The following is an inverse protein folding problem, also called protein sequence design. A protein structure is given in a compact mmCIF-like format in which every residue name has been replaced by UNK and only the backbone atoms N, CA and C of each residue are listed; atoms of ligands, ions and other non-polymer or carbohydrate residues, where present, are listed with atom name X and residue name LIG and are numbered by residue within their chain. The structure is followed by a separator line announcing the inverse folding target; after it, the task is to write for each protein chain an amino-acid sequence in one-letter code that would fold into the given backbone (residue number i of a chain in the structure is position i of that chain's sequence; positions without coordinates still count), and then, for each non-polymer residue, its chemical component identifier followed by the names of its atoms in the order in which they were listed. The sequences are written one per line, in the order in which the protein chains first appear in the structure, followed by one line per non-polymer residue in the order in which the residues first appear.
data_IF_227154074204
#
_entry.id   IF_227154074204
#
_cell.length_a   1.000
_cell.length_b   1.000
_cell.length_c   1.000
_cell.angle_alpha   90.00
_cell.angle_beta   90.00
_cell.angle_gamma   90.00
#
_symmetry.space_group_name_H-M   'P 1'
#
loop_
_entity.id
_entity.type
_entity.pdbx_description
1 polymer ?
#
# COMPACT_ATOMS: atom_id res chain seq x y z
N UNK A 1 13.60 23.73 0.57
CA UNK A 1 14.96 24.33 1.10
C UNK A 1 16.43 23.93 0.97
N UNK A 2 16.86 22.81 1.43
CA UNK A 2 17.27 22.33 1.72
C UNK A 2 18.24 21.98 -0.62
N UNK A 3 17.41 20.76 -1.16
CA UNK A 3 17.40 20.94 -2.50
C UNK A 3 17.81 22.66 -3.22
N UNK A 4 17.22 23.22 -2.95
CA UNK A 4 16.92 24.76 -3.56
C UNK A 4 18.75 25.45 -3.29
N UNK A 5 19.59 25.18 -2.10
CA UNK A 5 20.52 25.50 -1.90
C UNK A 5 21.96 24.63 -2.55
N UNK A 6 21.27 23.26 -2.76
CA UNK A 6 22.35 22.41 -3.12
C UNK A 6 22.45 22.43 -5.34
N UNK A 7 21.84 22.72 -5.54
CA UNK A 7 21.23 23.20 -6.81
C UNK A 7 22.11 24.30 -7.13
N UNK A 8 23.40 23.98 -8.48
CA UNK A 8 24.07 24.86 -8.28
C UNK A 8 23.43 26.07 -9.85
N UNK A 9 24.14 27.35 -10.00
CA UNK A 9 23.49 28.18 -11.11
C UNK A 9 23.76 27.59 -12.08
N UNK A 10 22.76 27.81 -13.12
CA UNK A 10 22.43 27.17 -14.47
C UNK A 10 22.08 25.29 -14.41
N UNK A 11 22.00 24.70 -13.74
CA UNK A 11 21.12 23.77 -13.22
C UNK A 11 19.51 23.50 -13.63
N UNK A 12 19.18 23.06 -14.28
CA UNK A 12 17.73 23.02 -14.67
C UNK A 12 16.57 22.44 -13.82
N UNK A 13 15.92 22.54 -12.97
CA UNK A 13 15.34 21.90 -12.02
C UNK A 13 13.70 20.78 -12.60
N UNK A 14 13.68 20.29 -12.70
CA UNK A 14 12.11 19.42 -13.30
C UNK A 14 11.64 18.97 -12.13
N UNK A 15 10.03 19.30 -11.44
CA UNK A 15 9.49 18.80 -10.79
C UNK A 15 8.40 18.20 -11.13
N UNK A 16 8.02 17.14 -10.94
CA UNK A 16 7.38 16.36 -11.41
C UNK A 16 6.72 15.63 -10.12
N UNK A 17 5.21 15.22 -10.52
CA UNK A 17 4.22 14.86 -9.11
C UNK A 17 2.78 15.10 -9.70
N UNK A 18 1.83 14.50 -8.85
CA UNK A 18 0.52 14.66 -8.78
C UNK A 18 -0.08 15.73 -7.87
N UNK A 19 -0.50 16.44 -8.21
CA UNK A 19 -1.36 17.73 -6.83
C UNK A 19 -2.71 17.12 -6.47
N UNK A 20 -3.08 16.49 -7.12
CA UNK A 20 -4.45 16.14 -6.79
C UNK A 20 -4.30 14.84 -5.54
N UNK A 21 -3.18 14.13 -5.76
CA UNK A 21 -3.01 12.81 -4.47
C UNK A 21 -2.93 13.49 -3.08
N UNK A 22 -2.91 12.64 -2.09
CA UNK A 22 -2.75 13.14 -0.65
C UNK A 22 -1.16 14.07 -0.62
N UNK A 23 -1.17 15.05 -0.02
CA UNK A 23 0.09 15.61 -0.03
C UNK A 23 1.16 15.00 1.19
N UNK A 24 2.15 15.26 1.11
CA UNK A 24 3.58 14.64 1.73
C UNK A 24 2.84 15.21 3.33
N UNK A 25 3.26 13.87 4.48
CA UNK A 25 2.78 14.15 5.98
C UNK A 25 3.38 15.44 6.68
N UNK A 26 4.49 16.26 6.15
CA UNK A 26 4.89 17.19 6.71
C UNK A 26 4.14 18.54 6.67
N UNK A 27 4.12 19.57 7.11
CA UNK A 27 3.42 20.39 7.05
C UNK A 27 4.24 21.59 5.37
N UNK A 28 3.39 21.89 4.94
CA UNK A 28 2.90 22.75 3.76
C UNK A 28 2.81 21.98 2.22
N UNK A 29 2.41 22.18 1.62
CA UNK A 29 1.86 21.66 -0.25
C UNK A 29 2.55 22.45 -1.15
N UNK A 30 3.69 21.84 -0.99
CA UNK A 30 5.04 22.20 -2.10
C UNK A 30 4.65 22.63 -3.50
N UNK A 31 4.04 21.10 -3.76
CA UNK A 31 3.78 20.91 -5.63
C UNK A 31 2.45 22.52 -5.69
N UNK A 32 1.42 21.73 -5.02
CA UNK A 32 0.47 22.68 -5.11
C UNK A 32 0.68 24.15 -4.70
N UNK A 33 1.58 24.47 -3.81
CA UNK A 33 1.62 26.14 -3.66
C UNK A 33 2.59 26.87 -5.06
N UNK A 34 3.85 25.92 -5.32
CA UNK A 34 4.61 26.08 -6.24
C UNK A 34 3.65 26.41 -7.69
N UNK A 35 2.69 25.42 -7.74
CA UNK A 35 1.74 25.63 -9.12
C UNK A 35 0.75 26.99 -8.80
N UNK A 36 0.18 27.15 -7.91
CA UNK A 36 -0.62 28.36 -7.34
C UNK A 36 0.49 29.62 -7.32
N UNK A 37 1.23 29.59 -7.56
CA UNK A 37 2.17 30.94 -7.27
C UNK A 37 2.29 31.56 -8.71
N UNK A 38 2.15 30.94 -9.37
CA UNK A 38 2.78 30.79 -11.10
C UNK A 38 3.91 31.50 -11.37
N UNK A 39 4.48 31.69 -10.49
CA UNK A 39 6.24 32.05 -10.89
C UNK A 39 6.99 31.19 -11.74
N UNK A 40 6.53 29.87 -11.92
CA UNK A 40 7.12 28.93 -12.57
C UNK A 40 6.27 28.12 -13.69
N UNK A 41 6.62 28.23 -15.00
CA UNK A 41 6.45 27.36 -15.93
C UNK A 41 5.84 26.03 -15.25
N UNK A 42 4.46 25.95 -15.86
CA UNK A 42 3.21 24.32 -14.99
C UNK A 42 3.47 23.72 -16.74
N UNK A 43 3.41 22.50 -16.88
CA UNK A 43 2.77 22.09 -17.74
C UNK A 43 1.38 20.68 -16.87
N UNK A 44 0.11 20.69 -17.56
CA UNK A 44 -0.18 19.65 -16.90
C UNK A 44 -0.78 19.09 -17.81
N UNK A 45 -0.49 17.72 -17.49
CA UNK A 45 -1.17 16.94 -18.34
C UNK A 45 -2.92 16.09 -18.14
N UNK A 46 -3.42 16.57 -19.19
CA UNK A 46 -4.83 16.37 -18.68
C UNK A 46 -5.49 15.71 -19.80
N UNK A 47 -4.48 14.97 -20.92
CA UNK A 47 -5.19 14.02 -21.95
C UNK A 47 -5.13 13.13 -21.63
N UNK A 48 -6.51 12.16 -21.56
CA UNK A 48 -6.50 11.15 -21.11
C UNK A 48 -6.28 9.69 -22.35
N UNK A 49 -5.19 9.39 -22.98
CA UNK A 49 -5.01 8.33 -24.14
C UNK A 49 -6.30 7.57 -24.63
N UNK A 50 -6.64 7.90 -25.59
CA UNK A 50 -7.64 6.28 -25.85
C UNK A 50 -7.50 5.13 -25.33
N UNK A 51 -6.49 4.42 -25.15
CA UNK A 51 -6.68 3.11 -24.72
C UNK A 51 -7.04 3.31 -22.62
N UNK A 52 -6.56 4.36 -22.46
CA UNK A 52 -6.97 4.38 -20.64
C UNK A 52 -8.82 5.27 -20.62
N UNK A 53 -9.40 5.30 -21.24
CA UNK A 53 -10.56 5.60 -21.55
C UNK A 53 -11.42 4.68 -21.25
N UNK A 54 -10.85 3.19 -21.67
CA UNK A 54 -11.76 1.88 -21.48
C UNK A 54 -11.67 1.11 -19.83
N UNK A 55 -10.87 2.07 -19.19
CA UNK A 55 -10.42 1.48 -17.77
C UNK A 55 -11.44 2.96 -16.90
N UNK A 56 -12.40 1.91 -16.33
CA UNK A 56 -13.30 2.60 -15.18
C UNK A 56 -12.87 3.20 -14.03
N UNK A 57 -11.73 2.33 -13.75
CA UNK A 57 -10.81 2.70 -12.83
C UNK A 57 -10.03 4.39 -12.98
N UNK A 58 -9.68 4.64 -14.18
CA UNK A 58 -8.79 5.62 -14.65
C UNK A 58 -9.87 6.83 -14.35
N UNK A 59 -11.37 6.51 -15.53
CA UNK A 59 -12.14 7.87 -15.59
C UNK A 59 -13.01 7.65 -13.98
N UNK A 60 -12.99 6.96 -13.33
CA UNK A 60 -13.61 7.21 -11.89
C UNK A 60 -12.54 8.12 -11.23
N UNK A 61 -11.58 7.64 -11.21
CA UNK A 61 -10.45 8.60 -10.76
C UNK A 61 -10.86 10.05 -11.13
N UNK A 62 -10.79 10.47 -12.19
CA UNK A 62 -11.04 11.47 -12.81
C UNK A 62 -12.25 12.28 -12.65
N UNK A 63 -13.48 11.62 -12.61
CA UNK A 63 -14.85 11.71 -11.61
C UNK A 63 -14.61 12.27 -10.84
N UNK A 64 -13.87 11.97 -9.21
CA UNK A 64 -13.79 11.98 -8.04
C UNK A 64 -13.04 12.49 -7.89
N UNK A 65 -11.76 13.30 -8.43
CA UNK A 65 -11.10 14.70 -8.91
C UNK A 65 -11.78 15.70 -9.13
N UNK A 66 -13.00 15.54 -9.69
CA UNK A 66 -13.68 16.19 -10.24
C UNK A 66 -14.77 16.83 -9.18
N UNK A 67 -14.96 15.96 -8.27
CA UNK A 67 -16.33 16.36 -7.38
C UNK A 67 -17.57 15.17 -8.18
N UNK A 68 -17.40 14.60 -8.76
CA UNK A 68 -18.79 14.23 -9.89
C UNK A 68 -18.58 12.57 -9.58
N UNK A 69 -20.31 11.99 -9.03
CA UNK A 69 -19.89 10.56 -8.52
C UNK A 69 -19.43 9.41 -9.71
N UNK A 70 -18.19 8.53 -9.25
CA UNK A 70 -17.52 7.51 -9.87
C UNK A 70 -18.89 6.55 -10.48
N UNK A 71 -18.69 5.71 -11.62
CA UNK A 71 -19.73 5.07 -12.50
C UNK A 71 -18.99 3.45 -12.03
N UNK A 72 -20.07 2.82 -11.08
CA UNK A 72 -20.16 1.69 -10.49
C UNK A 72 -20.87 0.65 -11.25
N UNK A 73 -19.65 -0.87 -11.00
CA UNK A 73 -20.90 -1.84 -11.17
C UNK A 73 -21.33 -2.08 -12.74
N UNK A 74 -20.60 -1.51 -13.84
CA UNK A 74 -21.29 -1.57 -15.61
C UNK A 74 -20.48 -3.14 -15.88
N UNK A 75 -21.40 -3.70 -16.92
CA UNK A 75 -20.85 -5.20 -17.16
C UNK A 75 -19.26 -4.51 -18.06
N UNK A 76 -18.40 -5.64 -17.26
CA UNK A 76 -17.17 -5.67 -17.90
C UNK A 76 -16.10 -4.53 -17.50
N UNK A 77 -16.58 -3.90 -16.45
CA UNK A 77 -15.58 -2.96 -15.28
C UNK A 77 -14.72 -3.55 -14.86
N UNK A 78 -13.87 -2.72 -14.36
CA UNK A 78 -12.82 -2.90 -13.63
C UNK A 78 -12.53 -1.84 -12.39
N UNK A 79 -13.89 -1.68 -11.97
CA UNK A 79 -14.19 -0.74 -10.75
C UNK A 79 -15.47 -1.15 -10.25
N UNK A 80 -15.45 -1.68 -8.93
CA UNK A 80 -16.72 -2.33 -8.00
C UNK A 80 -17.29 -2.21 -6.82
N UNK A 81 -18.15 -1.72 -7.00
CA UNK A 81 -18.81 -1.33 -5.50
C UNK A 81 -19.68 -2.14 -4.76
N UNK A 82 -19.28 -2.87 -3.35
CA UNK A 82 -19.80 -3.73 -2.81
C UNK A 82 -20.52 -3.05 -1.78
N UNK A 83 -21.67 -3.28 -1.69
CA UNK A 83 -22.36 -2.22 -0.82
C UNK A 83 -23.11 -3.66 0.67
N UNK A 84 -22.07 -3.11 1.59
CA UNK A 84 -22.18 -3.74 3.22
C UNK A 84 -22.58 -2.82 4.04
N UNK A 85 -24.07 -2.38 4.12
CA UNK A 85 -24.74 -1.52 5.13
C UNK A 85 -24.28 -1.70 6.73
N UNK A 86 -23.89 -2.55 7.28
CA UNK A 86 -23.12 -3.42 8.08
C UNK A 86 -21.88 -3.00 9.04
N UNK A 87 -21.26 -1.89 9.25
CA UNK A 87 -19.97 -1.47 9.50
C UNK A 87 -19.08 -2.69 10.37
N UNK A 88 -20.03 -3.86 11.08
CA UNK A 88 -19.26 -5.09 11.98
C UNK A 88 -18.62 -5.80 10.91
N UNK A 89 -19.65 -5.95 9.61
CA UNK A 89 -19.33 -7.23 8.60
C UNK A 89 -18.59 -6.82 7.40
N UNK A 90 -18.27 -5.14 7.20
CA UNK A 90 -17.12 -4.99 6.22
C UNK A 90 -16.19 -6.12 6.37
N UNK A 91 -15.20 -6.20 7.58
CA UNK A 91 -13.81 -6.72 7.81
C UNK A 91 -13.96 -8.47 7.23
N UNK A 92 -15.51 -9.11 7.70
CA UNK A 92 -15.70 -10.64 6.78
C UNK A 92 -15.79 -10.15 5.49
N UNK A 93 -16.72 -9.87 5.28
CA UNK A 93 -16.77 -9.42 3.69
C UNK A 93 -15.52 -8.93 3.17
N UNK A 94 -14.88 -8.40 3.22
CA UNK A 94 -13.60 -8.44 2.77
C UNK A 94 -12.73 -9.66 2.71
N UNK A 95 -12.63 -10.20 3.75
CA UNK A 95 -12.11 -11.56 3.97
C UNK A 95 -12.62 -12.59 2.94
N UNK A 96 -14.12 -12.50 2.48
CA UNK A 96 -14.49 -13.12 1.66
C UNK A 96 -14.13 -13.19 0.31
N UNK A 97 -13.96 -11.89 -0.09
CA UNK A 97 -13.67 -10.94 -1.22
C UNK A 97 -12.19 -11.60 -1.28
N UNK A 98 -11.25 -11.51 -0.95
CA UNK A 98 -9.91 -12.05 -0.73
C UNK A 98 -9.70 -13.50 -0.84
N UNK A 99 -10.45 -14.39 -0.05
CA UNK A 99 -10.41 -15.40 -0.07
C UNK A 99 -10.80 -16.64 -0.86
N UNK A 100 -12.51 -15.83 -1.87
CA UNK A 100 -13.01 -16.65 -2.72
C UNK A 100 -13.70 -16.05 -3.63
N UNK A 101 -14.29 -15.05 -3.84
CA UNK A 101 -14.59 -14.30 -5.02
C UNK A 101 -13.65 -13.78 -5.81
N UNK A 102 -12.29 -12.77 -5.46
CA UNK A 102 -11.93 -12.13 -6.21
C UNK A 102 -10.77 -13.21 -6.81
N UNK A 103 -10.10 -14.25 -6.43
CA UNK A 103 -9.14 -15.57 -6.93
C UNK A 103 -9.74 -15.95 -8.22
N UNK A 104 -11.85 -16.52 -7.68
CA UNK A 104 -11.88 -16.92 -8.64
C UNK A 104 -12.34 -16.15 -9.93
N UNK A 105 -12.81 -15.07 -9.51
CA UNK A 105 -12.94 -14.43 -10.80
C UNK A 105 -11.68 -13.20 -11.52
N UNK A 106 -11.01 -13.59 -10.46
CA UNK A 106 -9.81 -12.58 -11.46
C UNK A 106 -8.46 -13.26 -11.68
N UNK A 107 -8.23 -14.64 -11.20
CA UNK A 107 -7.07 -15.57 -11.65
C UNK A 107 -6.00 -14.67 -10.67
N UNK A 108 -6.19 -13.71 -10.09
CA UNK A 108 -4.95 -13.43 -9.17
C UNK A 108 -4.47 -13.94 -7.63
N UNK A 109 -3.83 -13.26 -7.67
CA UNK A 109 -2.53 -13.98 -6.17
C UNK A 109 -3.78 -13.40 -4.66
N UNK A 110 -3.79 -13.63 -4.37
CA UNK A 110 -5.04 -13.36 -2.95
C UNK A 110 -3.87 -12.56 -2.22
N UNK A 111 -2.46 -13.19 -1.96
CA UNK A 111 -1.69 -12.53 -0.98
C UNK A 111 -0.81 -11.66 -1.67
N UNK A 112 -0.18 -11.65 -3.30
CA UNK A 112 0.45 -10.86 -3.37
C UNK A 112 -0.26 -9.56 -4.34
N UNK A 113 -0.69 -10.06 -4.90
CA UNK A 113 -2.08 -9.20 -5.86
C UNK A 113 -3.02 -8.15 -5.02
N UNK A 114 -3.10 -8.80 -4.10
CA UNK A 114 -4.29 -7.93 -3.35
C UNK A 114 -4.19 -6.80 -2.43
N UNK A 115 -4.52 -5.80 -2.29
CA UNK A 115 -3.73 -4.64 -1.02
C UNK A 115 -5.02 -4.21 -0.45
N UNK A 116 -6.06 -3.88 0.62
CA UNK A 116 -6.44 -3.77 1.47
C UNK A 116 -6.03 -1.76 1.86
N UNK A 117 -6.71 -1.22 1.40
CA UNK A 117 -6.15 0.43 1.38
C UNK A 117 -6.84 1.02 2.42
N UNK A 118 -7.18 1.28 3.78
CA UNK A 118 -7.85 1.93 4.68
C UNK A 118 -7.58 3.57 4.74
N UNK A 119 -8.61 4.31 4.75
CA UNK A 119 -8.37 5.38 5.31
C UNK A 119 -7.93 5.79 7.15
N UNK A 120 -7.95 4.66 7.93
CA UNK A 120 -7.66 4.68 8.95
C UNK A 120 -6.46 3.85 9.76
N UNK A 121 -6.08 4.15 10.62
CA UNK A 121 -5.47 3.19 11.16
C UNK A 121 -5.83 2.84 12.36
N UNK A 122 -6.85 3.05 13.53
CA UNK A 122 -7.27 2.21 14.54
C UNK A 122 -8.86 1.75 14.09
N UNK A 123 -9.51 0.98 14.33
CA UNK A 123 -10.67 0.60 14.76
C UNK A 123 -10.85 -0.70 13.81
N UNK A 124 -11.82 -1.48 13.81
CA UNK A 124 -11.83 -2.97 13.61
C UNK A 124 -11.49 -2.78 11.80
N UNK A 125 -12.32 -1.51 11.24
CA UNK A 125 -12.25 -1.58 9.67
C UNK A 125 -10.57 -0.40 9.66
N UNK A 126 -10.27 -0.82 10.58
CA UNK A 126 -8.92 0.19 10.20
C UNK A 126 -7.77 -0.42 9.70
N UNK A 127 -6.37 -0.61 9.53
CA UNK A 127 -5.27 -1.45 9.43
C UNK A 127 -4.88 -1.88 10.58
N UNK A 128 -4.82 -2.00 11.34
CA UNK A 128 -4.78 -2.66 12.93
C UNK A 128 -5.47 -3.87 13.05
N UNK A 129 -7.09 -3.49 12.80
CA UNK A 129 -8.11 -4.38 12.91
C UNK A 129 -8.47 -5.41 11.72
N UNK A 130 -8.02 -5.03 10.74
CA UNK A 130 -8.06 -5.42 8.98
C UNK A 130 -6.82 -6.22 9.04
N UNK A 131 -5.87 -6.11 9.63
CA UNK A 131 -4.23 -6.74 9.48
C UNK A 131 -4.77 -8.01 10.34
N UNK A 132 -5.84 -7.79 11.74
CA UNK A 132 -6.02 -9.00 12.58
C UNK A 132 -6.81 -10.00 12.15
N UNK A 133 -7.36 -9.59 11.45
CA UNK A 133 -9.05 -10.17 10.70
C UNK A 133 -8.22 -11.10 9.66
N UNK A 134 -7.49 -10.39 8.82
CA UNK A 134 -7.16 -11.33 7.48
C UNK A 134 -5.71 -11.73 7.50
N UNK A 135 -5.15 -11.50 8.29
CA UNK A 135 -3.95 -12.53 9.38
C UNK A 135 -4.47 -13.87 9.50
N UNK A 136 -5.88 -13.83 10.47
CA UNK A 136 -6.20 -15.07 11.40
C UNK A 136 -6.57 -15.84 9.45
N UNK A 137 -7.45 -15.34 8.53
CA UNK A 137 -7.94 -16.10 7.57
C UNK A 137 -6.72 -16.17 6.56
N UNK A 138 -6.02 -15.61 6.32
CA UNK A 138 -4.80 -15.74 4.80
C UNK A 138 -3.32 -16.45 5.46
N UNK A 139 -3.25 -16.59 6.81
CA UNK A 139 -1.99 -17.44 7.39
C UNK A 139 -2.06 -17.72 9.15
N UNK A 140 -3.30 -18.26 9.08
CA UNK A 140 -3.97 -19.13 10.36
C UNK A 140 -2.43 -19.62 11.21
N UNK A 141 -2.77 -19.97 12.22
CA UNK A 141 -1.82 -20.05 13.03
C UNK A 141 -2.01 -22.00 12.78
N UNK A 142 -0.45 -22.20 12.87
CA UNK A 142 0.06 -23.78 12.94
C UNK A 142 0.85 -24.16 13.55
N UNK A 143 0.91 -25.45 13.77
CA UNK A 143 1.90 -26.01 14.75
C UNK A 143 3.59 -26.33 14.50
N UNK A 144 3.21 -26.17 12.81
CA UNK A 144 4.77 -25.84 12.23
C UNK A 144 5.01 -24.43 12.14
N UNK A 145 4.68 -23.51 12.51
CA UNK A 145 5.01 -22.38 12.25
C UNK A 145 4.97 -21.70 13.58
N UNK A 146 6.64 -20.36 13.53
CA UNK A 146 6.64 -20.24 14.94
C UNK A 146 6.07 -18.72 14.62
N UNK A 147 5.47 -18.30 16.31
CA UNK A 147 5.66 -17.12 15.87
C UNK A 147 6.05 -16.16 17.15
N UNK A 148 5.86 -15.05 17.44
CA UNK A 148 6.89 -13.82 18.12
C UNK A 148 5.85 -12.76 18.14
N UNK A 149 5.70 -12.77 19.48
CA UNK A 149 4.38 -11.60 19.90
C UNK A 149 5.13 -10.41 20.09
N UNK A 150 5.04 -9.44 19.84
CA UNK A 150 5.03 -7.86 19.70
C UNK A 150 4.04 -6.82 20.80
N UNK A 151 4.83 -5.81 21.08
CA UNK A 151 3.35 -4.69 21.64
C UNK A 151 2.28 -4.21 20.56
N UNK A 152 2.57 -4.56 19.46
CA UNK A 152 1.85 -4.46 18.07
C UNK A 152 1.23 -5.83 17.88
N UNK A 153 1.37 -6.88 18.07
CA UNK A 153 0.61 -8.37 17.60
C UNK A 153 1.71 -8.80 17.81
N UNK A 154 0.88 -10.55 16.96
CA UNK A 154 1.84 -11.36 16.96
C UNK A 154 2.07 -11.59 15.54
N UNK A 155 3.51 -11.53 14.92
CA UNK A 155 4.19 -12.37 13.73
C UNK A 155 4.16 -13.83 13.77
N UNK A 156 4.10 -13.97 12.56
CA UNK A 156 4.18 -15.54 12.52
C UNK A 156 4.91 -15.53 11.13
N UNK A 157 5.29 -17.03 10.68
CA UNK A 157 5.78 -17.43 9.43
C UNK A 157 4.78 -17.44 8.59
N UNK A 158 5.36 -16.97 7.19
CA UNK A 158 4.00 -16.82 6.43
C UNK A 158 3.29 -15.60 6.35
N UNK A 159 3.79 -14.43 7.59
CA UNK A 159 2.93 -13.28 7.11
C UNK A 159 3.44 -12.03 6.53
N UNK A 160 2.59 -11.41 5.61
CA UNK A 160 2.62 -10.42 4.82
C UNK A 160 3.08 -8.54 5.64
N UNK A 161 4.45 -8.53 5.53
CA UNK A 161 5.02 -8.03 6.29
C UNK A 161 5.55 -6.19 5.57
N UNK A 162 5.27 -5.05 6.12
CA UNK A 162 5.59 -3.61 5.84
C UNK A 162 7.04 -2.97 6.62
N UNK A 163 7.76 -2.66 5.49
CA UNK A 163 9.31 -1.75 6.22
C UNK A 163 8.13 -0.67 7.08
N UNK A 164 8.69 -0.11 7.81
CA UNK A 164 7.80 1.53 8.39
C UNK A 164 8.70 2.32 8.93
N UNK A 165 9.94 2.13 8.56
CA UNK A 165 10.86 3.42 9.15
C UNK A 165 12.14 2.89 8.18
N UNK A 166 13.20 4.12 7.39
CA UNK A 166 14.24 3.73 6.57
C UNK A 166 15.41 3.31 7.69
N UNK A 167 15.99 2.39 7.13
CA UNK A 167 17.09 1.44 7.91
C UNK A 167 18.14 1.38 7.18
N UNK A 168 19.23 2.62 6.84
CA UNK A 168 20.41 2.64 6.10
C UNK A 168 21.28 1.63 6.07
N UNK A 169 21.31 0.87 6.88
CA UNK A 169 22.14 -0.02 7.51
C UNK A 169 22.14 -1.50 7.42
N UNK A 170 20.93 -1.67 7.50
CA UNK A 170 19.90 -3.07 7.28
C UNK A 170 20.33 -3.89 6.21
N UNK A 171 21.83 -4.81 6.21
CA UNK A 171 21.55 -5.64 5.09
C UNK A 171 20.95 -6.46 4.32
N UNK A 172 21.06 -6.67 3.75
CA UNK A 172 20.10 -7.89 2.60
C UNK A 172 21.14 -8.53 1.62
N UNK A 173 20.90 -9.60 1.09
CA UNK A 173 21.36 -10.47 0.04
C UNK A 173 20.41 -10.80 -0.58
N UNK A 174 20.24 -11.37 -2.03
CA UNK A 174 19.91 -12.04 -2.73
C UNK A 174 19.96 -13.67 -3.39
N UNK A 175 19.52 -14.37 -3.53
CA UNK A 175 19.50 -16.04 -3.54
C UNK A 175 19.86 -16.14 -4.73
N UNK A 176 20.29 -17.26 -5.44
CA UNK A 176 19.52 -17.84 -6.86
C UNK A 176 18.90 -18.75 -6.14
N UNK A 177 18.59 -19.52 -6.74
CA UNK A 177 17.62 -21.12 -6.88
C UNK A 177 18.61 -21.53 -6.48
N UNK A 178 20.02 -21.80 -6.68
CA UNK A 178 20.97 -23.10 -5.60
C UNK A 178 21.20 -22.31 -4.52
N UNK A 179 21.13 -21.39 -4.27
CA UNK A 179 21.26 -20.95 -2.38
C UNK A 179 22.46 -19.95 -2.64
N UNK A 180 23.20 -19.58 -3.72
CA UNK A 180 24.19 -18.55 -4.09
C UNK A 180 24.00 -17.16 -4.15
N UNK A 181 24.76 -16.76 -3.13
CA UNK A 181 24.55 -15.02 -3.27
C UNK A 181 24.84 -14.27 -4.55
N UNK A 182 23.99 -13.59 -5.26
CA UNK A 182 23.92 -13.27 -6.41
C UNK A 182 24.24 -11.69 -6.12
N UNK A 183 23.60 -11.11 -5.25
CA UNK A 183 23.84 -9.25 -5.03
C UNK A 183 23.42 -9.50 -3.44
N UNK A 184 24.13 -8.38 -2.59
CA UNK A 184 24.32 -8.03 -1.81
C UNK A 184 24.67 -6.74 -1.44
N UNK A 185 23.84 -6.23 -0.29
CA UNK A 185 23.59 -4.64 -0.16
C UNK A 185 23.31 -3.90 1.27
N UNK A 186 23.12 -2.90 1.51
CA UNK A 186 22.60 -2.15 2.83
C UNK A 186 21.64 -1.23 2.85
N UNK A 187 20.19 -1.09 3.02
CA UNK A 187 19.29 -0.50 2.95
C UNK A 187 17.68 -1.04 2.62
N UNK A 188 16.95 -1.40 3.47
CA UNK A 188 15.51 -1.51 3.74
C UNK A 188 14.74 -0.25 3.90
N UNK A 189 13.79 0.16 3.06
CA UNK A 189 12.81 1.14 2.95
C UNK A 189 11.71 1.38 3.37
N UNK A 190 11.25 2.41 4.00
CA UNK A 190 9.85 2.74 4.49
C UNK A 190 8.65 2.04 3.12
N UNK A 191 8.04 1.64 3.35
CA UNK A 191 6.92 0.75 2.50
C UNK A 191 7.56 -0.58 1.53
N UNK A 192 8.66 -1.08 1.43
CA UNK A 192 9.22 -1.98 1.16
C UNK A 192 8.13 -3.57 1.86
N UNK A 193 7.62 -4.26 1.22
CA UNK A 193 6.90 -5.45 1.73
C UNK A 193 7.40 -6.70 1.61
N UNK A 194 7.31 -7.32 1.91
CA UNK A 194 8.01 -8.63 1.92
C UNK A 194 6.80 -9.75 2.74
N UNK A 195 7.40 -11.13 3.07
CA UNK A 195 6.90 -12.04 3.64
C UNK A 195 7.62 -12.50 4.94
N UNK A 196 7.59 -12.74 6.07
CA UNK A 196 8.43 -13.26 7.22
C UNK A 196 8.96 -15.12 6.43
N UNK A 197 9.96 -15.48 6.16
CA UNK A 197 10.08 -16.95 6.11
C UNK A 197 11.00 -17.12 7.06
N UNK A 198 11.17 -17.11 7.94
CA UNK A 198 11.78 -17.84 9.05
C UNK A 198 11.66 -17.03 10.76
N UNK A 199 10.99 -17.60 11.48
CA UNK A 199 11.07 -16.94 13.15
C UNK A 199 12.56 -17.87 13.63
N UNK A 200 13.40 -17.02 14.34
CA UNK A 200 14.54 -18.07 14.94
C UNK A 200 14.24 -17.47 16.20
N UNK A 201 13.64 -18.02 17.05
CA UNK A 201 13.65 -18.13 18.83
C UNK A 201 14.87 -17.95 19.65
N UNK A 202 15.78 -18.83 18.85
CA UNK A 202 17.20 -19.45 19.08
C UNK A 202 18.19 -18.59 18.99
N UNK A 203 18.32 -17.88 17.73
CA UNK A 203 18.84 -16.35 17.47
C UNK A 203 18.71 -15.20 17.72
N UNK A 204 17.12 -15.18 18.28
CA UNK A 204 16.65 -14.12 18.27
C UNK A 204 16.34 -13.05 17.39
N UNK A 205 16.20 -14.08 16.08
CA UNK A 205 15.83 -13.20 14.55
C UNK A 205 14.55 -13.32 13.87
N UNK A 206 14.58 -12.94 13.13
CA UNK A 206 13.30 -12.67 12.05
C UNK A 206 14.17 -12.72 10.66
N UNK A 207 13.72 -13.64 9.67
CA UNK A 207 14.01 -13.72 8.00
C UNK A 207 12.70 -12.71 7.45
N UNK A 208 12.92 -11.83 6.74
CA UNK A 208 12.10 -11.02 5.79
C UNK A 208 12.38 -11.38 4.34
N UNK A 209 11.86 -11.86 3.38
CA UNK A 209 11.69 -11.76 1.75
C UNK A 209 10.95 -10.76 1.17
N UNK A 210 11.31 -10.08 0.62
CA UNK A 210 10.61 -8.40 0.31
C UNK A 210 10.37 -9.16 -1.13
N UNK A 211 9.76 -8.23 -2.16
CA UNK A 211 8.95 -8.58 -3.09
C UNK A 211 9.91 -8.38 -4.05
N UNK A 212 10.90 -7.60 -4.26
CA UNK A 212 11.70 -7.65 -5.16
C UNK A 212 13.13 -8.82 -4.88
N UNK A 213 12.60 -9.94 -4.06
CA UNK A 213 13.83 -10.62 -3.91
C UNK A 213 15.17 -10.95 -2.42
N UNK A 214 15.23 -9.53 -2.17
CA UNK A 214 15.92 -9.06 -1.07
C UNK A 214 15.62 -9.86 0.13
N UNK A 215 16.55 -10.27 0.69
CA UNK A 215 16.26 -11.35 2.04
C UNK A 215 17.22 -10.30 2.89
N UNK A 216 16.28 -9.78 3.89
CA UNK A 216 17.10 -9.21 5.22
C UNK A 216 16.72 -9.89 6.69
N UNK A 217 17.97 -10.02 7.59
CA UNK A 217 17.69 -10.60 8.88
C UNK A 217 17.54 -9.23 9.89
N UNK A 218 16.55 -9.89 10.51
CA UNK A 218 16.33 -8.58 11.90
C UNK A 218 16.68 -9.53 13.35
N UNK A 219 17.05 -9.04 14.20
CA UNK A 219 17.38 -9.19 15.55
C UNK A 219 15.44 -8.40 15.84
N UNK A 220 15.10 -9.40 17.06
CA UNK A 220 14.00 -9.05 17.73
C UNK A 220 13.41 -7.44 18.23
N UNK A 221 14.73 -6.99 18.81
CA UNK A 221 14.39 -5.42 19.34
C UNK A 221 14.28 -4.64 17.93
N UNK A 222 14.78 -4.87 16.60
CA UNK A 222 14.13 -4.22 15.32
C UNK A 222 12.92 -4.27 14.71
N UNK A 223 12.62 -5.57 15.34
CA UNK A 223 11.07 -5.79 14.78
C UNK A 223 9.91 -4.62 14.91
N UNK A 224 10.42 -3.51 15.63
CA UNK A 224 9.45 -2.09 15.71
C UNK A 224 9.33 -1.35 14.10
N UNK A 225 10.51 -1.71 13.38
CA UNK A 225 10.40 -1.39 11.96
C UNK A 225 9.94 -1.98 11.61
N UNK A 226 8.48 -3.27 11.46
CA UNK A 226 7.94 -3.84 10.43
C UNK A 226 6.68 -3.73 11.26
N UNK A 227 5.39 -3.74 10.34
CA UNK A 227 3.86 -3.99 10.88
C UNK A 227 3.62 -5.07 9.99
N UNK A 228 2.54 -5.29 10.69
CA UNK A 228 1.55 -6.70 9.49
C UNK A 228 0.88 -5.58 8.36
N UNK A 229 1.04 -5.84 6.81
CA UNK A 229 0.67 -5.39 6.04
C UNK A 229 -0.61 -6.44 4.58
N UNK A 230 -1.29 -7.03 5.51
CA UNK A 230 -2.62 -7.32 5.16
C UNK A 230 -3.47 -6.39 4.35
N UNK A 231 -3.62 -4.78 4.94
CA UNK A 231 -3.88 -4.14 5.36
C UNK A 231 -3.38 -2.67 5.32
N UNK A 232 -2.67 -1.76 4.44
CA UNK A 232 -2.84 -0.77 4.95
C UNK A 232 -3.21 0.90 4.82
N UNK A 233 -2.59 1.71 5.56
CA UNK A 233 -3.57 3.40 5.23
C UNK A 233 -2.87 3.61 3.50
N UNK A 234 -3.91 4.40 3.67
CA UNK A 234 -3.89 5.12 2.01
C UNK A 234 -2.50 5.87 2.07
N UNK A 235 -2.35 6.46 3.10
CA UNK A 235 -1.28 7.49 3.57
C UNK A 235 0.03 6.24 2.63
N UNK A 236 0.29 5.27 3.64
CA UNK A 236 1.59 4.54 3.71
C UNK A 236 1.74 3.63 2.47
N UNK A 237 0.14 3.46 1.35
CA UNK A 237 0.18 2.94 -0.13
C UNK A 237 0.71 4.30 -1.14
N UNK A 238 1.25 5.47 -0.80
CA UNK A 238 1.57 6.41 -1.76
C UNK A 238 3.19 5.67 -2.58
N UNK A 239 2.76 6.03 -3.77
CA UNK A 239 4.16 5.76 -4.48
C UNK A 239 4.30 4.24 -4.90
N UNK A 240 3.30 2.95 -4.09
CA UNK A 240 3.60 1.70 -4.33
C UNK A 240 2.23 1.33 -5.21
N UNK A 241 1.74 0.75 -6.09
CA UNK A 241 0.69 0.40 -6.78
C UNK A 241 0.53 -1.37 -6.82
N UNK A 242 -0.62 -1.72 -6.89
CA UNK A 242 -1.35 -3.08 -6.73
C UNK A 242 -2.33 -3.87 -8.04
N UNK A 243 -1.83 -4.48 -8.06
CA UNK A 243 -3.00 -5.26 -9.41
C UNK A 243 -4.36 -5.05 -8.51
N UNK A 244 -4.64 -5.38 -7.63
CA UNK A 244 -6.45 -5.10 -7.29
C UNK A 244 -6.20 -4.30 -5.57
N UNK A 245 -6.77 -3.58 -5.70
CA UNK A 245 -6.96 -2.54 -4.49
C UNK A 245 -8.44 -2.88 -3.93
N UNK A 246 -8.90 -3.36 -2.19
CA UNK A 246 -9.68 -3.35 -1.92
C UNK A 246 -9.78 -1.62 -0.96
N UNK A 247 -11.07 -0.91 -1.44
CA UNK A 247 -10.98 0.45 -0.38
C UNK A 247 -12.71 0.13 0.99
N UNK A 248 -12.14 -0.20 1.93
CA UNK A 248 -13.45 0.06 2.73
C UNK A 248 -13.82 1.67 2.86
N UNK A 249 -14.79 1.84 2.67
CA UNK A 249 -15.41 3.02 3.02
C UNK A 249 -16.91 3.14 4.24
N UNK A 250 -16.58 3.48 5.13
CA UNK A 250 -17.71 3.70 6.21
C UNK A 250 -17.56 4.68 6.57
N UNK A 251 -18.90 5.52 6.97
CA UNK A 251 -19.24 6.60 7.49
C UNK A 251 -17.83 6.70 8.99
N UNK A 252 -17.32 8.17 8.94
CA UNK A 252 -16.05 8.42 10.11
C UNK A 252 -16.09 9.88 9.79
N UNK A 253 -15.18 10.38 10.61
CA UNK A 253 -14.53 11.87 10.69
C UNK A 253 -14.52 11.61 9.14
N UNK A 254 -15.13 12.92 9.01
CA UNK A 254 -15.26 13.84 7.26
C UNK A 254 -13.76 14.24 6.57
N UNK A 255 -13.16 14.19 7.79
CA UNK A 255 -11.19 15.29 7.46
C UNK A 255 -10.51 13.81 6.90
N UNK A 256 -11.07 12.67 6.92
CA UNK A 256 -10.78 11.18 6.84
C UNK A 256 -11.26 11.16 5.81
N UNK A 257 -12.31 11.31 4.73
CA UNK A 257 -12.54 10.77 3.78
C UNK A 257 -12.88 11.88 2.72
N UNK A 258 -11.69 12.58 2.19
CA UNK A 258 -11.51 13.53 1.10
C UNK A 258 -11.16 13.12 0.11
N UNK A 259 -11.73 13.57 -1.41
CA UNK A 259 -11.23 13.38 -2.36
C UNK A 259 -10.05 13.26 -2.92
N UNK A 260 -9.59 13.48 -2.63
CA UNK A 260 -7.86 13.16 -2.91
C UNK A 260 -7.24 11.98 -1.89
N UNK A 261 -8.16 12.26 -0.81
CA UNK A 261 -7.57 10.47 -0.38
C UNK A 261 -8.49 8.98 -1.08
N UNK A 262 -9.40 9.19 -1.44
CA UNK A 262 -10.43 8.31 -2.24
C UNK A 262 -9.76 8.31 -4.12
N UNK A 263 -9.06 9.43 -4.38
CA UNK A 263 -8.50 9.88 -5.33
C UNK A 263 -7.12 9.11 -5.63
N UNK A 264 -6.32 8.68 -4.95
CA UNK A 264 -5.22 8.42 -4.13
C UNK A 264 -5.99 7.14 -4.46
N UNK A 265 -6.06 6.35 -3.34
CA UNK A 265 -6.26 4.79 -3.37
C UNK A 265 -6.71 4.20 -4.35
N UNK A 266 -7.90 4.94 -5.40
CA UNK A 266 -8.07 4.59 -6.34
C UNK A 266 -6.83 4.61 -7.49
N UNK A 267 -6.31 5.32 -7.38
CA UNK A 267 -4.73 5.49 -8.30
C UNK A 267 -3.79 4.20 -7.91
N UNK A 268 -4.09 3.33 -6.93
CA UNK A 268 -2.82 2.77 -7.09
C UNK A 268 -3.44 1.24 -7.23
N UNK A 269 -4.56 1.21 -7.93
CA UNK A 269 -4.72 0.08 -8.54
C UNK A 269 -4.66 -0.07 -10.39
N UNK A 270 -4.06 -1.27 -10.47
CA UNK A 270 -3.76 -1.20 -11.70
C UNK A 270 -4.86 -2.50 -12.69
N UNK A 271 -5.24 -3.28 -12.11
CA UNK A 271 -6.37 -4.40 -12.82
C UNK A 271 -7.64 -4.05 -12.44
N UNK A 272 -7.87 -4.36 -10.55
CA UNK A 272 -9.28 -3.87 -10.47
C UNK A 272 -9.21 -3.38 -8.98
N UNK A 273 -10.49 -2.82 -8.98
CA UNK A 273 -11.08 -1.09 -7.41
C UNK A 273 -12.09 -1.86 -7.27
N UNK A 274 -11.98 -2.03 -6.09
CA UNK A 274 -13.48 -2.80 -4.88
C UNK A 274 -13.45 -1.55 -3.99
N UNK A 275 -14.78 -1.34 -3.71
CA UNK A 275 -15.16 -0.01 -3.23
C UNK A 275 -16.50 -0.59 -2.11
#
# INVERSE_FOLDING_TARGET
NALLKAIEPGTRLILVGDANQLPSVAAGNVLKDIIKSEIVKVVRLTQIFRQAQESAIIMNAHRINAGTDPVMNEKGTDFFFVNEPYAAKIPQTIVELITKRLPQFTGVDSFWDMQVLTPMRKSDIGASGLNKTLQRALNPPASVKNEYETQNGVFREGDKVMQIKNNYNLAWKMLSETGRITSDGTGVYNGDMGIIKKIDSVNETVTVEFDDKRIAIYEFTALEELELSYAVTIHKSQGSEYPVVIIPIHSGPQMLLSRNLLYTAVTRAKKFVIV
#
